data_IF_632262455439
#
_entry.id   IF_632262455439
#
_cell.length_a   1.000
_cell.length_b   1.000
_cell.length_c   1.000
_cell.angle_alpha   90.00
_cell.angle_beta   90.00
_cell.angle_gamma   90.00
#
_symmetry.space_group_name_H-M   'P 1'
#
loop_
_entity.id
_entity.type
_entity.pdbx_description
1 polymer ?
#
# COMPACT_ATOMS: atom_id res chain seq x y z
N UNK A 1 -22.36 7.05 3.38
CA UNK A 1 -21.68 7.10 3.15
C UNK A 1 -20.34 6.11 3.03
N UNK A 2 -19.78 6.16 1.65
CA UNK A 2 -18.68 5.02 1.48
C UNK A 2 -17.35 5.75 1.35
N UNK A 3 -16.27 5.69 2.78
CA UNK A 3 -14.83 6.06 2.43
C UNK A 3 -13.90 4.85 2.41
N UNK A 4 -13.05 5.72 1.44
CA UNK A 4 -11.87 4.41 0.76
C UNK A 4 -10.29 5.35 0.80
N UNK A 5 -9.71 4.73 1.82
CA UNK A 5 -8.39 5.66 1.67
C UNK A 5 -7.84 4.74 0.58
N UNK A 6 -6.60 5.85 0.56
CA UNK A 6 -5.65 5.40 -0.63
C UNK A 6 -4.27 5.61 -0.02
N UNK A 7 -3.88 4.14 0.19
CA UNK A 7 -2.55 4.00 0.85
C UNK A 7 -1.64 3.08 -0.37
N UNK A 8 -0.30 3.05 0.25
CA UNK A 8 0.84 2.21 -0.20
C UNK A 8 1.99 2.30 0.59
N UNK A 9 2.55 1.67 1.40
CA UNK A 9 4.01 2.02 1.95
C UNK A 9 5.03 2.68 1.49
N UNK A 10 4.94 2.37 -0.46
CA UNK A 10 6.33 2.63 -1.31
C UNK A 10 6.03 4.50 -1.59
N UNK A 11 6.82 5.12 -1.34
CA UNK A 11 7.21 6.39 -2.39
C UNK A 11 7.28 6.57 -3.63
N UNK A 12 6.10 7.42 -3.80
CA UNK A 12 6.41 7.48 -5.58
C UNK A 12 5.30 6.77 -6.57
N UNK A 13 4.44 5.54 -5.90
CA UNK A 13 3.50 4.84 -6.29
C UNK A 13 2.59 5.46 -6.67
N UNK A 14 2.12 7.20 -6.38
CA UNK A 14 0.68 7.45 -6.91
C UNK A 14 -0.03 7.64 -6.49
N UNK A 15 -0.19 7.57 -4.77
CA UNK A 15 -1.18 7.56 -3.68
C UNK A 15 -1.82 9.11 -4.33
N UNK A 16 -1.41 9.95 -3.85
CA UNK A 16 -1.66 10.93 -4.27
C UNK A 16 -2.42 11.74 -5.35
N UNK A 17 -1.79 11.53 -6.76
CA UNK A 17 -2.23 11.13 -8.29
C UNK A 17 -3.64 10.81 -8.23
N UNK A 18 -3.58 9.65 -7.02
CA UNK A 18 -4.64 8.93 -7.23
C UNK A 18 -6.02 9.24 -6.67
N UNK A 19 -5.76 9.95 -5.64
CA UNK A 19 -6.45 10.56 -4.61
C UNK A 19 -7.26 11.24 -4.97
N UNK A 20 -6.42 12.78 -5.91
CA UNK A 20 -7.19 13.64 -6.79
C UNK A 20 -7.66 13.48 -7.81
N UNK A 21 -7.45 12.63 -8.61
CA UNK A 21 -7.74 12.49 -10.16
C UNK A 21 -8.81 11.72 -9.94
N UNK A 22 -8.40 10.62 -8.61
CA UNK A 22 -10.20 9.64 -8.59
C UNK A 22 -11.08 10.70 -8.02
N UNK A 23 -10.63 11.59 -6.91
CA UNK A 23 -11.69 12.19 -6.21
C UNK A 23 -12.78 13.11 -7.38
N UNK A 24 -11.99 13.42 -8.26
CA UNK A 24 -11.88 14.14 -9.33
C UNK A 24 -13.12 14.07 -10.37
N UNK A 25 -12.78 12.60 -11.00
CA UNK A 25 -13.60 11.15 -12.03
C UNK A 25 -14.74 11.16 -11.21
N UNK A 26 -15.12 11.15 -9.51
CA UNK A 26 -16.17 10.90 -8.94
C UNK A 26 -17.55 12.19 -8.75
N UNK A 27 -16.43 13.02 -8.73
CA UNK A 27 -17.05 14.09 -8.79
C UNK A 27 -17.85 14.63 -10.22
N UNK A 28 -16.76 14.60 -11.46
CA UNK A 28 -18.01 14.49 -12.96
C UNK A 28 -18.81 13.35 -12.65
N UNK A 29 -18.80 12.58 -12.35
CA UNK A 29 -19.63 11.27 -12.21
C UNK A 29 -21.17 12.06 -11.59
N UNK A 30 -20.83 12.98 -10.96
CA UNK A 30 -21.90 13.36 -10.09
C UNK A 30 -21.93 13.12 -8.94
N UNK A 31 -21.14 12.14 -8.25
CA UNK A 31 -20.92 12.02 -6.64
C UNK A 31 -20.40 12.97 -6.17
N UNK A 32 -20.98 13.69 -4.29
CA UNK A 32 -20.55 14.20 -3.84
C UNK A 32 -19.45 13.75 -2.86
N UNK A 33 -18.46 14.34 -2.91
CA UNK A 33 -17.06 13.93 -2.71
C UNK A 33 -16.52 14.80 -1.85
N UNK A 34 -15.76 14.08 -0.70
CA UNK A 34 -15.33 14.65 0.31
C UNK A 34 -13.72 14.06 -0.16
N UNK A 35 -12.45 14.77 0.04
CA UNK A 35 -11.39 14.83 -0.30
C UNK A 35 -10.53 14.56 1.07
N UNK A 36 -10.02 13.63 1.84
CA UNK A 36 -9.45 14.71 3.23
C UNK A 36 -7.85 13.78 2.85
N UNK A 37 -7.19 14.95 2.69
CA UNK A 37 -5.50 14.74 2.86
C UNK A 37 -4.50 14.96 4.37
N UNK A 38 -4.24 13.76 4.70
CA UNK A 38 -3.84 13.21 5.72
C UNK A 38 -2.18 13.29 5.95
N UNK A 39 -1.68 13.52 4.85
CA UNK A 39 -0.19 13.17 4.64
C UNK A 39 0.54 14.68 5.11
N UNK A 40 1.49 15.21 5.88
CA UNK A 40 2.17 15.81 6.47
C UNK A 40 2.82 16.78 5.38
N UNK A 41 2.98 16.01 4.27
CA UNK A 41 3.63 16.72 2.73
C UNK A 41 2.43 17.96 2.22
N UNK A 42 0.66 17.48 2.58
CA UNK A 42 0.40 18.02 1.88
C UNK A 42 0.02 18.37 0.88
N UNK A 43 0.90 17.07 -0.12
CA UNK A 43 0.38 17.20 -1.35
C UNK A 43 -0.40 16.87 -2.25
N UNK A 44 -1.81 16.43 -1.92
CA UNK A 44 -3.09 16.71 -2.23
C UNK A 44 -3.73 18.08 -2.06
N UNK A 45 -3.72 18.24 -1.01
CA UNK A 45 -3.71 19.79 -0.71
C UNK A 45 -3.35 20.99 -2.38
N UNK A 46 -2.18 20.71 -1.88
CA UNK A 46 -1.39 21.90 -3.29
C UNK A 46 -1.61 21.39 -4.57
N UNK A 47 -1.86 19.96 -4.63
CA UNK A 47 -2.22 19.59 -6.05
C UNK A 47 -3.52 19.92 -6.78
N UNK A 48 -4.67 20.43 -5.94
CA UNK A 48 -5.77 21.16 -5.80
C UNK A 48 -5.37 22.57 -5.56
N UNK A 49 -4.61 23.03 -5.52
CA UNK A 49 -4.18 24.59 -5.59
C UNK A 49 -4.42 25.14 -4.37
N UNK A 50 -4.90 24.10 -3.21
CA UNK A 50 -5.19 24.68 -2.33
C UNK A 50 -4.04 25.16 -0.79
N UNK A 51 -3.93 26.31 -0.45
CA UNK A 51 -2.79 26.38 0.21
C UNK A 51 -3.00 26.84 1.82
N UNK A 52 -2.40 25.54 2.56
CA UNK A 52 -2.96 24.92 4.17
C UNK A 52 -2.77 25.99 4.64
N UNK A 53 -1.92 27.23 4.39
CA UNK A 53 -1.11 28.07 5.45
C UNK A 53 -2.38 29.72 5.39
N UNK A 54 -3.06 28.95 4.44
CA UNK A 54 -4.53 30.27 4.53
C UNK A 54 -5.83 29.91 4.88
N UNK A 55 -5.15 28.79 5.46
CA UNK A 55 -6.90 27.95 6.20
C UNK A 55 -6.92 28.11 7.73
N UNK A 56 -7.78 28.56 8.59
CA UNK A 56 -7.53 28.25 9.76
C UNK A 56 -7.64 27.14 10.42
N UNK A 57 -8.48 25.96 9.76
CA UNK A 57 -8.47 24.67 10.19
C UNK A 57 -7.86 23.80 9.27
N UNK A 58 -6.88 22.61 9.36
CA UNK A 58 -6.86 21.82 8.47
C UNK A 58 -7.12 20.29 8.85
N UNK A 59 -6.67 19.48 8.37
CA UNK A 59 -6.81 18.19 9.02
C UNK A 59 -5.84 18.06 10.34
N UNK A 60 -4.79 18.69 10.75
CA UNK A 60 -4.36 18.96 12.26
C UNK A 60 -4.96 19.26 13.08
N UNK A 61 -5.40 20.35 12.83
CA UNK A 61 -7.02 21.16 14.02
C UNK A 61 -7.70 20.09 13.72
N UNK A 62 -8.41 19.86 12.72
CA UNK A 62 -9.41 18.44 13.10
C UNK A 62 -9.32 17.44 13.74
N UNK A 63 -7.78 16.77 14.13
CA UNK A 63 -7.48 15.90 14.70
C UNK A 63 -6.67 15.95 16.01
N UNK A 64 -6.21 17.03 16.28
CA UNK A 64 -6.02 17.75 17.54
C UNK A 64 -6.84 18.20 18.64
N UNK A 65 -7.66 19.47 17.91
CA UNK A 65 -9.02 19.93 18.55
C UNK A 65 -10.30 19.36 18.87
N UNK A 66 -10.61 18.48 19.77
CA UNK A 66 -11.93 18.14 19.81
C UNK A 66 -12.82 19.58 19.89
N UNK A 67 -12.67 20.36 20.19
CA UNK A 67 -13.82 21.37 19.54
C UNK A 67 -14.15 21.68 18.28
N UNK A 68 -12.84 21.50 17.23
CA UNK A 68 -13.53 22.13 15.92
C UNK A 68 -14.45 20.20 15.36
N UNK A 69 -14.96 21.08 14.87
CA UNK A 69 -16.40 20.34 14.08
C UNK A 69 -15.45 20.24 12.40
N UNK A 70 -16.20 19.10 12.28
CA UNK A 70 -16.22 18.41 10.38
C UNK A 70 -16.01 19.89 9.31
N UNK A 71 -17.15 19.73 9.60
CA UNK A 71 -17.92 21.57 8.65
C UNK A 71 -16.82 22.41 8.72
N UNK A 72 -16.08 22.81 9.69
CA UNK A 72 -15.16 23.86 9.82
C UNK A 72 -13.95 23.95 9.10
N UNK A 73 -13.43 22.64 9.02
CA UNK A 73 -12.20 22.04 8.26
C UNK A 73 -12.54 21.83 6.61
N UNK A 74 -13.92 21.82 6.02
CA UNK A 74 -14.53 21.41 4.47
C UNK A 74 -14.03 22.90 3.70
N UNK A 75 -13.27 22.96 2.88
CA UNK A 75 -12.82 23.99 1.73
C UNK A 75 -13.79 23.11 0.50
N UNK A 76 -14.60 23.95 0.03
CA UNK A 76 -15.30 23.88 -1.44
C UNK A 76 -14.24 23.86 -2.24
N UNK A 77 -14.46 23.06 -3.33
CA UNK A 77 -13.10 22.57 -4.40
C UNK A 77 -14.13 22.09 -5.83
N UNK A 78 -15.15 23.23 -6.22
CA UNK A 78 -15.99 23.20 -7.31
C UNK A 78 -17.48 22.37 -6.94
N UNK A 79 -18.19 22.05 -7.65
CA UNK A 79 -19.61 21.56 -7.76
C UNK A 79 -19.96 20.84 -6.39
N UNK A 80 -19.20 19.34 -6.83
CA UNK A 80 -19.36 18.02 -6.10
C UNK A 80 -17.83 17.68 -5.21
N UNK A 81 -16.98 18.63 -5.43
CA UNK A 81 -16.00 18.26 -4.64
C UNK A 81 -15.61 19.12 -3.58
N UNK A 82 -15.60 18.38 -2.24
CA UNK A 82 -14.73 19.38 -1.18
C UNK A 82 -13.41 18.31 -0.50
N UNK A 83 -12.53 19.26 0.15
CA UNK A 83 -11.50 19.10 0.48
C UNK A 83 -11.37 19.23 2.44
N UNK A 84 -10.77 18.72 2.70
CA UNK A 84 -10.09 18.66 4.40
C UNK A 84 -8.73 19.06 3.48
N UNK A 85 -7.60 19.84 4.12
CA UNK A 85 -6.51 20.28 3.43
C UNK A 85 -5.64 19.91 5.04
N UNK A 86 -4.26 19.03 4.36
CA UNK A 86 -3.39 19.03 5.32
C UNK A 86 -2.84 20.12 5.84
N UNK A 87 -1.69 19.90 6.76
CA UNK A 87 -0.89 20.92 7.07
C UNK A 87 0.48 19.93 7.31
N UNK A 88 1.44 20.65 7.74
CA UNK A 88 2.69 20.18 8.43
C UNK A 88 2.61 19.99 9.93
N UNK A 89 2.18 20.39 10.38
CA UNK A 89 1.20 20.04 11.99
C UNK A 89 1.10 18.62 11.86
N UNK A 90 0.63 18.00 11.27
CA UNK A 90 0.39 16.48 11.13
C UNK A 90 1.67 15.44 11.48
N UNK A 91 2.88 15.83 10.94
CA UNK A 91 3.93 15.51 11.67
C UNK A 91 4.52 15.26 13.36
N UNK A 92 3.74 16.19 13.94
CA UNK A 92 3.58 16.08 15.13
C UNK A 92 2.95 15.31 15.89
N UNK A 93 1.64 14.94 15.13
CA UNK A 93 0.65 14.00 15.76
C UNK A 93 0.70 12.92 16.69
N UNK A 94 1.93 12.04 16.13
CA UNK A 94 1.97 11.02 16.66
C UNK A 94 2.85 10.89 17.98
N UNK A 95 3.26 11.82 18.01
CA UNK A 95 4.11 12.40 19.43
C UNK A 95 3.06 13.41 20.83
N UNK A 96 2.36 13.94 20.03
CA UNK A 96 1.03 14.99 20.56
C UNK A 96 0.10 13.96 21.16
N UNK A 97 -0.30 13.00 20.53
CA UNK A 97 -1.25 11.64 20.99
C UNK A 97 -0.52 10.29 22.00
N UNK A 98 0.43 10.49 22.01
CA UNK A 98 1.08 9.56 22.65
C UNK A 98 0.69 8.93 24.04
N UNK A 99 0.26 7.77 24.05
CA UNK A 99 -0.33 7.39 25.17
C UNK A 99 -1.97 7.87 25.41
N UNK A 100 -2.84 8.49 24.72
CA UNK A 100 -4.39 8.97 24.84
C UNK A 100 -4.88 7.99 23.93
N UNK A 101 -5.63 7.11 24.45
CA UNK A 101 -6.54 6.50 24.65
C UNK A 101 -7.64 6.76 23.26
N UNK A 102 -7.96 5.88 22.88
CA UNK A 102 -8.99 6.20 21.03
C UNK A 102 -8.05 7.23 20.36
N UNK A 103 -6.91 7.33 20.33
CA UNK A 103 -5.74 8.03 19.07
C UNK A 103 -5.82 7.68 17.91
N UNK A 104 -6.52 6.69 17.12
CA UNK A 104 -6.05 5.93 16.81
C UNK A 104 -7.64 5.90 15.89
N UNK A 105 -8.37 6.44 16.34
CA UNK A 105 -10.24 6.44 15.80
C UNK A 105 -10.81 8.27 15.73
N UNK A 106 -9.76 9.36 15.72
CA UNK A 106 -9.83 10.41 15.71
C UNK A 106 -10.47 11.00 14.44
N UNK A 107 -9.92 10.46 13.22
CA UNK A 107 -10.17 10.71 11.96
C UNK A 107 -11.94 10.49 11.88
N UNK A 108 -12.11 8.85 12.25
CA UNK A 108 -13.30 7.74 12.33
C UNK A 108 -14.34 9.10 13.15
N UNK A 109 -14.28 8.91 14.89
CA UNK A 109 -14.89 10.15 15.17
C UNK A 109 -15.45 11.35 14.53
N UNK A 110 -14.67 11.93 14.32
CA UNK A 110 -14.88 13.27 13.26
C UNK A 110 -15.52 13.51 12.05
N UNK A 111 -15.36 12.26 11.49
CA UNK A 111 -15.94 11.85 10.16
C UNK A 111 -17.75 11.15 10.22
N UNK A 112 -17.62 10.77 11.42
CA UNK A 112 -18.77 10.46 11.67
C UNK A 112 -20.06 12.12 11.91
N UNK A 113 -19.49 12.98 12.54
CA UNK A 113 -19.96 14.09 12.60
C UNK A 113 -20.70 14.56 11.35
N UNK A 114 -20.71 14.23 10.05
CA UNK A 114 -20.89 14.56 9.03
C UNK A 114 -22.37 14.28 9.31
N UNK A 115 -23.12 15.15 8.64
CA UNK A 115 -24.36 15.24 8.36
C UNK A 115 -25.23 13.55 7.37
N UNK A 116 -26.04 12.73 7.39
CA UNK A 116 -26.66 11.58 6.32
C UNK A 116 -26.49 12.26 4.81
N UNK A 117 -26.00 11.77 4.52
CA UNK A 117 -26.35 12.09 2.81
C UNK A 117 -25.20 13.49 2.35
N UNK A 118 -24.93 13.77 3.52
CA UNK A 118 -23.82 14.95 2.92
C UNK A 118 -22.89 15.06 1.86
N UNK A 119 -22.32 13.46 1.98
CA UNK A 119 -21.40 13.20 0.65
C UNK A 119 -21.58 11.78 0.16
N UNK A 120 -21.89 11.66 -0.70
CA UNK A 120 -21.25 10.22 -1.78
C UNK A 120 -20.52 9.30 -0.81
N UNK A 121 -19.11 9.99 -1.11
CA UNK A 121 -17.48 9.01 -1.48
C UNK A 121 -17.23 10.00 -0.11
N UNK A 122 -16.12 8.99 0.14
CA UNK A 122 -14.72 9.87 1.09
C UNK A 122 -13.72 9.49 0.15
N UNK A 123 -12.69 10.20 0.23
CA UNK A 123 -11.45 9.05 -0.26
C UNK A 123 -10.22 10.42 0.53
N UNK A 124 -9.21 9.41 1.56
CA UNK A 124 -8.37 10.08 2.39
C UNK A 124 -7.10 9.58 1.14
N UNK A 125 -6.47 10.60 1.47
CA UNK A 125 -4.81 10.62 0.68
C UNK A 125 -3.68 10.05 1.73
N UNK A 126 -3.35 9.32 1.96
CA UNK A 126 -2.67 8.63 3.41
C UNK A 126 -0.67 8.61 3.18
N UNK A 127 -0.06 8.94 3.65
CA UNK A 127 1.31 9.25 4.44
C UNK A 127 1.77 7.98 3.73
N UNK A 128 3.50 8.17 3.31
CA UNK A 128 3.92 6.26 3.12
C UNK A 128 3.71 5.75 3.81
N UNK A 129 4.21 6.49 5.65
CA UNK A 129 4.62 5.77 6.84
C UNK A 129 3.43 4.84 7.40
N UNK A 130 3.97 3.66 7.70
CA UNK A 130 2.75 3.28 8.81
C UNK A 130 2.63 3.76 10.18
N UNK A 131 2.08 4.46 10.35
CA UNK A 131 1.67 5.31 11.59
C UNK A 131 0.41 5.82 12.45
N UNK A 132 0.04 6.24 13.35
CA UNK A 132 -0.91 6.84 13.82
C UNK A 132 -2.02 7.13 13.00
N UNK A 133 -1.69 8.31 12.11
CA UNK A 133 -1.85 8.66 10.81
C UNK A 133 -2.79 7.81 9.80
N UNK A 134 -1.99 6.51 9.34
CA UNK A 134 -2.52 5.63 9.05
C UNK A 134 -3.62 4.87 9.24
N UNK A 135 -2.95 4.35 10.38
CA UNK A 135 -4.12 3.76 11.39
C UNK A 135 -5.50 4.83 11.60
N UNK A 136 -5.73 6.00 11.46
CA UNK A 136 -7.05 6.54 11.81
C UNK A 136 -7.59 6.52 10.19
N UNK A 137 -6.55 6.98 8.81
CA UNK A 137 -7.04 6.27 7.89
C UNK A 137 -7.99 4.97 7.69
N UNK A 138 -7.25 4.00 8.52
CA UNK A 138 -8.30 2.63 8.26
C UNK A 138 -8.75 2.38 8.81
N UNK A 139 -8.75 3.22 10.09
CA UNK A 139 -9.87 2.56 11.06
C UNK A 139 -11.69 3.49 10.67
N UNK A 140 -11.37 4.99 9.59
CA UNK A 140 -12.12 6.05 9.29
C UNK A 140 -12.62 5.27 7.76
N UNK A 141 -12.25 4.20 7.07
CA UNK A 141 -12.45 3.58 6.15
C UNK A 141 -12.78 2.09 6.13
N UNK A 142 -14.04 2.02 4.90
CA UNK A 142 -14.71 1.03 4.50
C UNK A 142 -13.56 -0.04 3.63
N UNK A 143 -12.86 0.64 2.91
CA UNK A 143 -11.82 0.22 1.95
C UNK A 143 -11.11 0.92 1.91
N UNK A 144 -9.73 0.03 1.11
CA UNK A 144 -8.14 0.60 0.83
C UNK A 144 -8.41 0.47 -0.72
N UNK A 145 -7.54 1.25 -1.37
CA UNK A 145 -7.25 1.14 -2.67
C UNK A 145 -5.43 1.44 -3.01
N UNK A 146 -5.12 0.50 -3.07
CA UNK A 146 -4.02 0.57 -2.91
C UNK A 146 -3.33 0.66 -4.36
N UNK A 147 -2.55 1.96 -5.12
CA UNK A 147 -1.68 1.61 -6.48
C UNK A 147 -0.29 0.95 -6.23
N UNK A 148 -0.28 0.65 -7.06
CA UNK A 148 0.70 -0.23 -7.67
C UNK A 148 1.73 0.30 -8.80
N UNK A 149 2.77 0.21 -8.66
CA UNK A 149 3.37 1.14 -9.73
C UNK A 149 4.51 -0.89 -10.88
N UNK A 150 4.84 -0.82 -11.68
CA UNK A 150 5.13 -2.03 -12.31
C UNK A 150 6.64 -1.76 -12.01
N UNK A 151 6.97 -2.52 -10.98
CA UNK A 151 8.00 -3.00 -10.15
C UNK A 151 7.80 -4.13 -9.03
N UNK A 152 8.58 -4.46 -8.74
CA UNK A 152 9.12 -5.70 -8.28
C UNK A 152 8.77 -5.52 -6.46
N UNK A 153 8.85 -4.25 -6.25
CA UNK A 153 9.36 -3.15 -4.75
C UNK A 153 7.18 -3.46 -4.55
N UNK A 154 6.37 -2.84 -5.46
CA UNK A 154 5.08 -2.91 -5.10
C UNK A 154 4.31 -4.09 -4.61
N UNK A 155 4.97 -5.43 -5.22
CA UNK A 155 4.77 -6.68 -4.76
C UNK A 155 4.75 -6.69 -3.16
N UNK A 156 6.10 -6.28 -2.56
CA UNK A 156 6.63 -6.16 -1.35
C UNK A 156 5.96 -5.28 0.07
N UNK A 157 5.73 -4.17 -1.16
CA UNK A 157 4.42 -3.56 -0.17
C UNK A 157 3.43 -3.41 -0.38
N UNK A 158 2.59 -5.12 -1.06
CA UNK A 158 1.24 -4.90 -0.69
C UNK A 158 1.20 -6.37 0.55
N UNK A 159 2.65 -6.60 0.53
CA UNK A 159 2.51 -7.78 2.28
C UNK A 159 2.40 -7.14 3.03
N UNK A 160 3.23 -6.17 3.31
CA UNK A 160 3.48 -5.47 4.80
C UNK A 160 2.23 -4.52 4.74
N UNK A 161 1.52 -4.27 3.93
CA UNK A 161 0.78 -3.71 4.05
C UNK A 161 -1.09 -4.27 4.42
N UNK A 162 -0.39 -5.58 3.64
CA UNK A 162 -1.62 -7.01 4.56
C UNK A 162 -1.75 -6.96 5.93
N UNK A 163 -0.24 -7.22 6.16
CA UNK A 163 -0.07 -7.67 7.43
C UNK A 163 -0.20 -6.83 8.66
N UNK A 164 -0.52 -5.26 7.94
CA UNK A 164 -0.77 -4.31 8.78
C UNK A 164 -2.40 -4.18 9.21
N UNK A 165 -3.40 -4.42 8.09
CA UNK A 165 -4.78 -4.54 7.94
C UNK A 165 -4.85 -6.09 8.46
N UNK A 166 -4.54 -6.65 8.50
CA UNK A 166 -4.17 -8.15 9.69
C UNK A 166 -4.40 -7.78 11.02
N UNK A 167 -3.87 -6.80 11.17
CA UNK A 167 -3.34 -6.44 12.72
C UNK A 167 -4.26 -5.61 13.12
N UNK A 168 -5.14 -4.48 12.73
CA UNK A 168 -5.91 -4.41 12.57
C UNK A 168 -7.57 -4.73 12.73
N UNK A 169 -7.47 -5.72 11.88
CA UNK A 169 -8.81 -7.04 11.56
C UNK A 169 -8.47 -7.17 13.14
N UNK A 170 -7.57 -8.04 13.56
CA UNK A 170 -7.59 -8.71 15.05
C UNK A 170 -7.43 -8.03 16.27
N UNK A 171 -7.19 -6.94 15.83
CA UNK A 171 -7.27 -6.21 17.40
C UNK A 171 -8.55 -4.94 17.35
N UNK A 172 -8.84 -4.47 16.41
CA UNK A 172 -9.56 -3.71 16.76
C UNK A 172 -10.92 -4.12 15.77
N UNK A 173 -11.11 -5.41 15.31
CA UNK A 173 -12.31 -5.86 15.06
C UNK A 173 -12.65 -4.62 13.81
N UNK A 174 -12.22 -4.42 12.94
CA UNK A 174 -12.47 -3.28 11.89
C UNK A 174 -11.65 -4.07 10.54
N UNK A 175 -12.42 -4.81 9.52
CA UNK A 175 -12.20 -4.87 8.29
C UNK A 175 -11.74 -3.99 7.50
N UNK A 176 -11.54 -3.54 6.26
CA UNK A 176 -11.11 -3.00 5.21
C UNK A 176 -11.25 -3.70 4.08
N UNK A 177 -12.17 -3.53 2.89
CA UNK A 177 -12.33 -4.30 1.59
C UNK A 177 -11.33 -3.97 0.79
N UNK A 178 -10.50 -4.47 0.03
CA UNK A 178 -8.94 -3.94 -0.53
C UNK A 178 -8.86 -4.19 -2.32
N UNK A 179 -9.14 -2.91 -2.81
CA UNK A 179 -9.17 -2.67 -3.94
C UNK A 179 -7.06 -2.67 -4.58
N UNK A 180 -6.18 -3.02 -5.29
CA UNK A 180 -5.44 -3.08 -6.11
C UNK A 180 -5.28 -2.27 -7.51
N UNK A 181 -5.06 -1.41 -7.77
CA UNK A 181 -5.20 -0.07 -8.78
C UNK A 181 -3.75 -0.06 -9.53
N UNK A 182 -3.62 -0.90 -10.95
CA UNK A 182 -2.27 -0.65 -11.39
C UNK A 182 -1.75 0.99 -11.71
N UNK A 183 -0.81 1.46 -11.33
CA UNK A 183 -0.56 3.05 -11.83
C UNK A 183 0.90 3.20 -12.40
N UNK A 184 1.14 4.33 -13.75
CA UNK A 184 1.97 4.01 -13.84
C UNK A 184 2.41 3.12 -14.95
N UNK A 185 1.68 2.52 -16.00
CA UNK A 185 1.54 0.97 -16.02
C UNK A 185 2.03 1.13 -17.55
N UNK A 186 3.24 0.63 -18.07
CA UNK A 186 3.29 1.11 -20.00
C UNK A 186 3.36 -0.45 -20.23
N UNK A 187 2.08 -0.78 -20.28
CA UNK A 187 1.26 -1.70 -21.59
C UNK A 187 2.20 -2.92 -22.14
N UNK A 188 2.83 -1.78 -22.83
CA UNK A 188 3.86 -2.71 -23.96
C UNK A 188 4.72 -3.11 -23.60
N UNK A 189 5.31 -3.27 -22.10
CA UNK A 189 6.33 -4.11 -21.82
C UNK A 189 6.42 -5.27 -21.01
N UNK A 190 7.22 -6.36 -21.67
CA UNK A 190 7.01 -8.13 -21.19
C UNK A 190 6.61 -7.52 -19.47
N UNK A 191 7.55 -7.28 -18.93
CA UNK A 191 7.36 -7.00 -17.56
C UNK A 191 5.99 -6.42 -16.86
N UNK A 192 5.44 -5.63 -17.33
CA UNK A 192 4.39 -5.28 -17.20
C UNK A 192 3.29 -6.23 -17.37
N UNK A 193 3.35 -7.50 -18.31
CA UNK A 193 2.62 -8.32 -18.46
C UNK A 193 2.25 -8.98 -17.46
N UNK A 194 4.00 -9.55 -17.20
CA UNK A 194 3.98 -10.44 -15.99
C UNK A 194 3.78 -10.05 -14.62
N UNK A 195 3.95 -8.86 -14.63
CA UNK A 195 3.57 -8.16 -13.34
C UNK A 195 1.71 -8.50 -12.89
N UNK A 196 1.25 -7.93 -14.03
CA UNK A 196 -0.15 -8.15 -14.05
C UNK A 196 -1.08 -9.58 -13.37
N UNK A 197 -0.40 -10.49 -14.46
CA UNK A 197 -0.39 -11.83 -14.27
C UNK A 197 0.20 -12.54 -12.95
N UNK A 198 0.57 -11.78 -12.33
CA UNK A 198 1.61 -12.17 -10.99
C UNK A 198 0.22 -11.31 -10.32
N UNK A 199 -0.28 -10.07 -9.99
CA UNK A 199 -0.95 -9.79 -9.21
C UNK A 199 -2.49 -10.22 -9.04
N UNK A 200 -3.11 -10.55 -10.70
CA UNK A 200 -4.16 -11.63 -10.62
C UNK A 200 -4.45 -12.83 -10.13
N UNK A 201 -2.85 -13.53 -9.25
CA UNK A 201 -3.07 -14.67 -8.97
C UNK A 201 -3.03 -14.09 -7.36
N UNK A 202 -3.50 -12.78 -7.07
CA UNK A 202 -3.48 -12.54 -5.73
C UNK A 202 -4.77 -12.46 -5.42
N UNK A 203 -5.36 -12.86 -4.34
CA UNK A 203 -7.00 -13.41 -4.16
C UNK A 203 -7.11 -12.77 -2.82
N UNK A 204 -6.04 -11.63 -2.37
CA UNK A 204 -6.32 -10.89 -0.97
C UNK A 204 -7.12 -9.42 -1.57
N UNK A 205 -6.81 -9.26 -2.43
CA UNK A 205 -7.48 -7.66 -3.01
C UNK A 205 -8.50 -7.97 -4.52
N UNK A 206 -9.51 -6.95 -4.71
CA UNK A 206 -9.48 -7.13 -6.20
C UNK A 206 -8.77 -6.29 -7.01
N UNK A 207 -8.00 -6.87 -7.96
CA UNK A 207 -7.18 -6.11 -9.02
C UNK A 207 -8.32 -5.35 -9.68
N UNK A 208 -8.46 -3.99 -10.08
CA UNK A 208 -9.08 -3.30 -10.71
C UNK A 208 -8.71 -3.54 -12.19
N UNK A 209 -9.94 -3.67 -13.27
CA UNK A 209 -9.34 -3.75 -14.76
C UNK A 209 -9.06 -2.67 -14.85
N UNK A 210 -9.41 -1.51 -14.77
CA UNK A 210 -8.52 -0.32 -14.77
C UNK A 210 -7.68 -0.02 -14.55
N UNK A 211 -6.34 0.33 -15.44
CA UNK A 211 -5.39 0.82 -14.79
C UNK A 211 -5.10 2.17 -15.42
N UNK A 212 -3.80 2.72 -14.60
CA UNK A 212 -3.36 4.39 -15.17
C UNK A 212 -2.27 4.05 -16.08
N UNK A 213 -2.29 4.81 -16.97
CA UNK A 213 -1.20 4.36 -17.75
C UNK A 213 0.20 5.23 -17.51
N UNK A 214 1.48 5.13 -17.83
CA UNK A 214 2.23 6.29 -17.63
C UNK A 214 2.20 7.43 -18.83
N UNK A 215 2.64 9.15 -17.48
CA UNK A 215 1.89 9.91 -18.55
C UNK A 215 2.70 11.09 -18.39
N UNK A 216 3.74 11.79 -18.55
CA UNK A 216 4.09 13.17 -18.13
C UNK A 216 3.08 14.09 -17.64
N UNK A 217 1.73 13.91 -18.11
CA UNK A 217 0.88 15.06 -17.83
C UNK A 217 0.16 15.03 -16.60
N UNK A 218 0.27 14.15 -16.00
CA UNK A 218 -0.14 13.89 -14.24
C UNK A 218 0.88 15.30 -13.61
N UNK A 219 2.18 14.91 -13.72
CA UNK A 219 3.22 15.48 -12.92
C UNK A 219 3.10 17.25 -13.49
N UNK A 220 2.42 17.30 -14.78
CA UNK A 220 2.02 18.64 -14.86
C UNK A 220 1.37 19.62 -14.19
N UNK A 221 0.24 18.31 -14.64
CA UNK A 221 -1.11 19.03 -13.58
C UNK A 221 -0.46 18.64 -12.19
N UNK A 222 0.46 17.97 -11.12
CA UNK A 222 0.63 18.43 -10.61
C UNK A 222 0.79 19.72 -9.77
N UNK A 223 2.19 19.80 -10.50
CA UNK A 223 3.14 21.21 -10.58
C UNK A 223 2.08 22.51 -10.77
N UNK A 224 1.30 22.35 -11.59
CA UNK A 224 -0.25 23.54 -11.34
C UNK A 224 -0.91 23.26 -10.14
N UNK A 225 -0.98 22.95 -9.72
CA UNK A 225 -2.50 22.57 -8.80
C UNK A 225 -3.58 22.00 -8.93
N UNK A 226 -3.52 21.59 -10.44
CA UNK A 226 -4.55 21.26 -11.13
C UNK A 226 -5.42 19.63 -11.28
N UNK A 227 -6.24 19.36 -11.48
CA UNK A 227 -6.86 17.70 -12.22
C UNK A 227 -5.77 17.38 -13.41
N UNK A 228 -6.23 16.18 -13.92
CA UNK A 228 -5.85 15.78 -15.36
C UNK A 228 -7.18 16.19 -16.10
N UNK A 229 -8.06 16.45 -15.17
CA UNK A 229 -9.42 17.01 -16.04
C UNK A 229 -9.51 18.58 -16.13
N UNK A 230 -8.53 19.26 -15.85
CA UNK A 230 -8.55 20.80 -16.17
C UNK A 230 -7.83 21.05 -17.43
N UNK A 231 -6.76 19.89 -17.72
CA UNK A 231 -6.34 19.91 -19.08
C UNK A 231 -6.62 19.40 -20.06
N UNK A 232 -6.97 20.43 -21.33
CA UNK A 232 -7.66 19.87 -22.11
C UNK A 232 -7.60 19.17 -23.01
N UNK A 233 -6.39 18.31 -23.37
CA UNK A 233 -6.14 17.06 -23.95
C UNK A 233 -5.98 15.62 -23.36
N UNK A 234 -5.95 16.17 -22.20
CA UNK A 234 -5.56 14.97 -21.24
C UNK A 234 -6.88 13.71 -21.37
N UNK A 235 -7.52 13.64 -22.41
CA UNK A 235 -8.56 12.23 -22.81
C UNK A 235 -8.46 11.16 -22.42
N UNK A 236 -6.86 10.62 -22.85
CA UNK A 236 -6.68 9.16 -22.20
C UNK A 236 -6.62 8.94 -20.65
N UNK A 237 -5.60 9.96 -20.00
CA UNK A 237 -5.71 9.73 -18.50
C UNK A 237 -6.45 9.67 -17.72
N UNK A 238 -7.76 11.03 -18.14
CA UNK A 238 -8.94 11.31 -17.84
C UNK A 238 -10.13 10.22 -17.79
N UNK A 239 -10.11 9.58 -19.01
CA UNK A 239 -11.27 8.20 -19.37
C UNK A 239 -10.83 7.20 -18.35
N UNK A 240 -9.26 6.71 -18.33
CA UNK A 240 -8.79 5.70 -17.26
C UNK A 240 -9.28 6.45 -15.68
N UNK A 241 -9.19 7.26 -15.53
CA UNK A 241 -9.95 7.74 -14.48
C UNK A 241 -11.08 7.10 -13.72
N UNK A 242 -11.71 8.20 -15.08
CA UNK A 242 -13.52 7.72 -15.42
C UNK A 242 -13.70 6.17 -14.83
N UNK A 243 -13.43 5.36 -15.99
CA UNK A 243 -13.36 3.69 -15.51
C UNK A 243 -12.62 3.40 -14.37
N UNK A 244 -12.04 3.57 -13.97
CA UNK A 244 -11.88 3.35 -12.63
C UNK A 244 -12.97 3.79 -11.29
N UNK A 245 -13.48 4.72 -11.86
CA UNK A 245 -14.29 5.33 -10.74
C UNK A 245 -15.62 4.84 -11.01
N UNK A 246 -16.11 4.59 -12.07
CA UNK A 246 -17.25 3.35 -12.66
C UNK A 246 -17.16 2.33 -12.15
N UNK A 247 -16.01 1.69 -12.30
CA UNK A 247 -15.77 0.11 -11.64
C UNK A 247 -15.68 0.09 -10.22
N UNK A 248 -14.93 0.86 -9.61
CA UNK A 248 -15.32 1.46 -7.88
C UNK A 248 -16.97 1.54 -7.35
N UNK A 249 -17.68 2.34 -8.41
CA UNK A 249 -18.71 2.70 -7.70
C UNK A 249 -19.23 1.53 -8.21
N UNK A 250 -19.59 0.26 -9.53
CA UNK A 250 -20.03 -1.03 -9.87
C UNK A 250 -19.57 -2.37 -9.16
N UNK A 251 -18.11 -2.57 -8.68
CA UNK A 251 -17.38 -3.55 -8.37
C UNK A 251 -17.69 -3.53 -6.63
N UNK A 252 -18.83 -4.06 -5.67
CA UNK A 252 -18.03 -4.02 -4.41
C UNK A 252 -17.61 -5.38 -4.34
N UNK A 253 -16.59 -4.87 -3.69
CA UNK A 253 -15.24 -6.15 -3.35
C UNK A 253 -15.72 -7.26 -3.40
N UNK A 254 -15.31 -8.57 -3.29
CA UNK A 254 -15.29 -9.93 -2.23
C UNK A 254 -14.17 -10.34 -1.67
N UNK A 255 -14.01 -10.77 -1.04
CA UNK A 255 -12.56 -10.96 -0.02
C UNK A 255 -12.60 -12.09 0.10
N UNK A 256 -11.54 -13.20 -0.49
CA UNK A 256 -11.80 -14.90 0.04
C UNK A 256 -10.53 -14.67 0.56
N UNK A 257 -10.41 -14.88 2.10
CA UNK A 257 -9.28 -15.10 3.20
C UNK A 257 -8.09 -16.34 3.18
N UNK A 258 -8.74 -17.17 2.61
CA UNK A 258 -8.16 -18.61 2.22
C UNK A 258 -6.73 -18.65 1.97
N UNK A 259 -6.79 -18.02 0.17
CA UNK A 259 -5.82 -18.63 -0.35
C UNK A 259 -4.40 -17.92 -0.28
N UNK A 260 -4.59 -16.27 0.69
CA UNK A 260 -3.64 -15.39 0.51
C UNK A 260 -2.34 -15.99 1.63
N UNK A 261 -2.41 -17.23 2.36
CA UNK A 261 -1.32 -17.42 2.97
C UNK A 261 -0.09 -18.62 2.13
N UNK A 262 -0.89 -19.48 0.91
CA UNK A 262 -0.11 -20.36 0.10
C UNK A 262 0.68 -19.31 -0.81
N UNK A 263 0.01 -18.08 -0.89
CA UNK A 263 0.41 -17.35 -1.61
C UNK A 263 1.82 -16.48 -1.23
N UNK A 264 1.70 -15.99 -0.03
CA UNK A 264 2.95 -15.59 0.57
C UNK A 264 3.84 -16.56 1.05
N UNK A 265 4.00 -17.64 1.35
CA UNK A 265 4.60 -18.96 0.82
C UNK A 265 5.70 -19.02 -0.55
N UNK A 266 5.00 -18.60 -1.85
CA UNK A 266 5.41 -18.34 -2.79
C UNK A 266 6.52 -17.07 -3.14
N UNK A 267 6.00 -16.14 -2.39
CA UNK A 267 6.99 -14.61 -2.94
C UNK A 267 8.22 -15.01 -1.99
N UNK A 268 8.12 -15.30 -0.41
CA UNK A 268 9.12 -15.31 0.43
C UNK A 268 10.08 -16.32 0.52
N UNK A 269 9.25 -17.27 0.53
CA UNK A 269 9.91 -19.06 0.44
C UNK A 269 10.77 -19.26 -0.78
N UNK A 270 11.48 -20.69 -0.53
CA UNK A 270 12.53 -20.82 -1.86
C UNK A 270 11.82 -21.34 -2.65
N UNK A 271 11.85 -21.18 -4.08
CA UNK A 271 10.82 -21.21 -5.12
C UNK A 271 11.92 -22.06 -6.38
N UNK A 272 11.00 -23.43 -6.73
CA UNK A 272 11.78 -23.60 -8.56
C UNK A 272 11.81 -23.03 -9.13
N UNK A 273 12.94 -22.52 -10.10
CA UNK A 273 12.86 -21.68 -11.22
C UNK A 273 13.82 -23.26 -12.03
N UNK A 274 13.87 -22.73 -13.65
CA UNK A 274 14.21 -23.99 -14.74
C UNK A 274 15.55 -24.11 -14.15
N UNK A 275 16.39 -23.63 -13.31
CA UNK A 275 18.13 -23.44 -13.24
C UNK A 275 18.37 -24.42 -11.43
N UNK A 276 17.09 -24.63 -10.74
CA UNK A 276 17.25 -24.79 -9.37
C UNK A 276 16.25 -24.49 -8.49
N UNK A 277 16.74 -23.91 -7.27
CA UNK A 277 15.74 -23.21 -6.12
C UNK A 277 16.51 -22.02 -6.03
N UNK A 278 15.37 -20.75 -6.13
CA UNK A 278 15.64 -19.98 -5.72
C UNK A 278 15.76 -19.01 -4.31
N UNK A 279 16.64 -19.08 -3.69
CA UNK A 279 16.50 -18.58 -2.05
C UNK A 279 16.65 -16.76 -2.40
N UNK A 280 15.71 -16.61 -1.80
CA UNK A 280 15.50 -14.78 -1.23
C UNK A 280 15.83 -14.87 0.15
N UNK A 281 16.61 -13.78 0.34
CA UNK A 281 16.36 -12.70 1.82
C UNK A 281 16.57 -10.98 1.67
N UNK A 282 15.31 -10.57 2.28
CA UNK A 282 15.33 -9.46 3.09
C UNK A 282 16.63 -8.93 3.92
N UNK A 283 17.34 -8.48 3.40
CA UNK A 283 18.58 -8.14 5.08
C UNK A 283 19.35 -6.40 4.18
N UNK A 284 18.22 -6.15 4.54
CA UNK A 284 18.90 -4.47 3.88
C UNK A 284 20.32 -3.87 4.65
N UNK A 285 20.62 -4.12 5.79
CA UNK A 285 21.75 -3.75 6.70
C UNK A 285 22.61 -5.07 6.72
N UNK A 286 22.69 -6.04 5.43
CA UNK A 286 23.75 -7.09 6.11
C UNK A 286 25.22 -6.99 5.07
N UNK A 287 25.84 -7.45 5.80
CA UNK A 287 27.20 -7.22 4.95
C UNK A 287 27.00 -8.39 3.96
N UNK A 288 26.79 -9.96 4.61
CA UNK A 288 27.04 -11.29 3.90
C UNK A 288 26.19 -11.52 4.38
N UNK A 289 25.31 -12.74 3.34
CA UNK A 289 24.17 -13.13 3.43
C UNK A 289 24.16 -14.77 2.60
N UNK A 290 24.18 -16.03 3.55
CA UNK A 290 24.65 -17.29 2.57
C UNK A 290 23.54 -18.31 3.35
N UNK A 291 22.97 -19.23 2.58
CA UNK A 291 22.25 -20.49 2.95
C UNK A 291 22.71 -21.26 2.87
N UNK A 292 22.16 -22.33 3.90
CA UNK A 292 23.00 -23.83 4.49
C UNK A 292 21.97 -24.43 4.65
N UNK A 293 22.05 -25.76 4.73
CA UNK A 293 21.28 -26.78 4.83
C UNK A 293 21.52 -28.02 4.42
N UNK A 294 20.75 -29.25 4.75
CA UNK A 294 20.80 -30.52 4.01
C UNK A 294 21.84 -30.95 2.66
N UNK A 295 21.26 -29.96 1.82
CA UNK A 295 21.42 -29.80 0.16
C UNK A 295 23.10 -29.57 0.08
N UNK A 296 23.71 -28.70 1.35
CA UNK A 296 24.70 -28.18 1.67
C UNK A 296 25.54 -28.91 2.52
N UNK A 297 25.32 -29.73 3.05
CA UNK A 297 25.83 -30.42 4.30
C UNK A 297 26.21 -29.69 5.50
N UNK A 298 25.14 -28.68 5.53
CA UNK A 298 25.04 -27.82 7.09
C UNK A 298 26.65 -27.39 7.26
N UNK A 299 27.41 -26.61 5.78
CA UNK A 299 28.34 -25.68 5.98
C UNK A 299 28.35 -24.76 6.33
N UNK A 300 29.39 -24.22 7.27
CA UNK A 300 28.99 -22.82 8.10
C UNK A 300 29.91 -21.77 7.06
N UNK A 301 30.52 -21.85 6.19
CA UNK A 301 29.76 -20.70 5.16
C UNK A 301 29.14 -20.75 4.02
N UNK A 302 28.40 -21.74 4.24
CA UNK A 302 27.06 -21.67 3.47
C UNK A 302 27.52 -21.76 2.04
N UNK A 303 26.15 -21.19 1.30
CA UNK A 303 26.18 -20.93 -0.26
C UNK A 303 25.83 -19.45 -0.38
N UNK A 304 26.70 -18.38 -0.82
CA UNK A 304 26.95 -17.60 -1.05
C UNK A 304 25.63 -16.39 -1.53
N UNK A 305 24.75 -15.63 -0.96
CA UNK A 305 24.03 -15.10 -2.15
C UNK A 305 24.48 -13.65 -2.47
N UNK A 306 24.47 -13.18 -3.45
CA UNK A 306 24.14 -11.66 -4.26
C UNK A 306 23.08 -10.61 -4.27
N UNK A 307 23.58 -9.40 -3.47
CA UNK A 307 22.35 -8.56 -3.16
C UNK A 307 22.70 -8.35 -4.94
N UNK A 308 21.01 -8.33 -5.28
CA UNK A 308 20.10 -8.14 -6.39
C UNK A 308 20.13 -6.57 -7.03
N UNK A 309 20.85 -5.68 -7.39
CA UNK A 309 20.73 -4.20 -7.56
C UNK A 309 19.55 -3.55 -8.27
N UNK A 310 18.67 -4.46 -8.27
CA UNK A 310 17.39 -4.08 -8.85
C UNK A 310 16.27 -4.22 -7.82
N UNK A 311 16.23 -5.28 -6.87
CA UNK A 311 15.37 -4.98 -5.83
C UNK A 311 16.06 -5.22 -4.25
N UNK A 312 17.59 -5.33 -4.15
CA UNK A 312 17.96 -5.09 -2.92
C UNK A 312 18.21 -6.28 -2.19
N UNK A 313 17.33 -7.60 -2.66
CA UNK A 313 17.25 -8.64 -2.20
C UNK A 313 18.57 -9.43 -2.27
N UNK A 314 18.32 -9.99 -1.19
CA UNK A 314 19.62 -11.15 -1.22
C UNK A 314 19.55 -12.07 -2.04
N UNK A 315 20.01 -12.99 -2.94
CA UNK A 315 19.14 -14.05 -4.15
C UNK A 315 20.69 -14.90 -4.35
N UNK A 316 20.22 -16.24 -4.82
CA UNK A 316 20.61 -17.14 -5.48
C UNK A 316 20.40 -18.54 -5.88
N UNK A 317 20.42 -19.00 -6.62
CA UNK A 317 20.12 -20.35 -7.31
C UNK A 317 21.02 -21.44 -7.16
N UNK A 318 20.41 -22.29 -6.80
CA UNK A 318 20.96 -23.75 -5.54
C UNK A 318 20.54 -24.74 -6.81
N UNK A 319 21.19 -25.49 -7.39
CA UNK A 319 20.56 -26.82 -8.39
C UNK A 319 20.54 -27.73 -6.78
N UNK A 320 19.25 -28.57 -6.60
CA UNK A 320 18.62 -29.20 -5.64
C UNK A 320 18.09 -30.18 -5.77
N UNK A 321 18.02 -31.60 -5.67
CA UNK A 321 17.49 -32.76 -6.53
C UNK A 321 16.42 -32.64 -5.41
N UNK A 322 15.09 -33.36 -6.55
CA UNK A 322 13.93 -33.61 -5.42
C UNK A 322 13.59 -34.17 -4.11
N UNK A 323 13.22 -33.32 -3.41
CA UNK A 323 13.92 -34.16 -1.68
C UNK A 323 12.88 -32.78 -0.96
N UNK A 324 13.02 -33.53 0.63
CA UNK A 324 12.82 -32.75 1.66
C UNK A 324 14.03 -31.82 2.61
N UNK A 325 14.26 -31.24 2.46
CA UNK A 325 15.62 -30.41 3.29
C UNK A 325 15.92 -29.64 3.98
N UNK A 326 16.13 -29.77 5.21
CA UNK A 326 16.15 -28.50 6.27
C UNK A 326 17.42 -27.78 5.83
N UNK A 327 17.12 -26.14 6.01
CA UNK A 327 17.75 -25.32 5.88
C UNK A 327 18.02 -23.95 6.60
N UNK A 328 18.24 -23.40 6.53
CA UNK A 328 18.31 -22.31 7.71
C UNK A 328 19.74 -21.02 6.85
N UNK A 329 19.22 -19.53 6.59
CA UNK A 329 19.70 -18.69 6.28
C UNK A 329 21.30 -18.47 7.36
N UNK A 330 22.57 -17.22 7.00
CA UNK A 330 23.64 -17.29 7.63
C UNK A 330 23.31 -15.54 7.32
N UNK A 331 22.72 -14.53 8.12
CA UNK A 331 23.42 -13.26 8.37
C UNK A 331 24.29 -12.37 9.06
N UNK A 332 25.15 -12.26 8.56
CA UNK A 332 26.95 -11.97 9.33
C UNK A 332 26.99 -12.60 10.43
N UNK A 333 27.10 -14.13 10.07
CA UNK A 333 27.18 -14.88 10.93
C UNK A 333 26.52 -15.38 11.78
N UNK A 334 25.26 -14.90 12.24
CA UNK A 334 24.18 -15.41 12.88
C UNK A 334 23.03 -16.32 12.08
N UNK A 335 22.88 -17.47 12.37
CA UNK A 335 22.01 -18.31 12.01
C UNK A 335 20.25 -18.28 12.31
N UNK A 336 19.64 -17.82 10.97
CA UNK A 336 18.18 -17.71 11.34
C UNK A 336 17.41 -18.59 10.16
N UNK A 337 16.38 -19.11 11.22
CA UNK A 337 15.39 -19.46 10.27
C UNK A 337 15.29 -19.00 8.97
N UNK A 338 14.59 -19.22 7.76
CA UNK A 338 14.07 -18.04 5.87
C UNK A 338 12.70 -17.76 6.91
N UNK A 339 12.95 -16.41 7.13
CA UNK A 339 11.32 -15.64 7.69
C UNK A 339 10.06 -15.67 6.56
N UNK A 340 10.24 -15.98 5.44
CA UNK A 340 9.50 -16.32 4.22
C UNK A 340 9.08 -17.70 3.96
N UNK A 341 9.67 -18.80 5.05
CA UNK A 341 9.40 -19.77 4.84
C UNK A 341 8.41 -20.91 6.05
N UNK A 342 7.01 -20.63 6.25
CA UNK A 342 6.07 -20.89 7.08
C UNK A 342 6.46 -22.58 7.64
N UNK A 343 7.08 -23.34 6.89
CA UNK A 343 6.81 -24.65 7.63
C UNK A 343 8.31 -24.56 8.08
N UNK A 344 8.25 -25.21 9.36
CA UNK A 344 9.41 -25.61 10.39
C UNK A 344 8.82 -26.78 10.61
N UNK A 345 10.63 -27.19 10.97
CA UNK A 345 11.04 -28.18 11.76
C UNK A 345 11.86 -28.08 13.17
N UNK A 346 11.42 -28.24 14.13
CA UNK A 346 12.59 -28.66 15.29
C UNK A 346 13.61 -29.20 15.66
N UNK A 347 14.60 -28.73 15.73
CA UNK A 347 15.93 -29.68 15.33
C UNK A 347 16.46 -29.94 16.43
N UNK A 348 15.55 -30.37 17.99
CA UNK A 348 16.22 -31.06 18.96
C UNK A 348 16.37 -30.33 20.04
N UNK A 349 17.21 -29.13 19.40
CA UNK A 349 18.22 -28.56 20.27
C UNK A 349 17.42 -26.69 20.78
N UNK A 350 15.84 -27.21 20.80
CA UNK A 350 15.23 -25.79 20.80
C UNK A 350 14.95 -25.03 19.76
N UNK A 351 15.81 -25.07 18.89
CA UNK A 351 16.02 -23.93 17.45
C UNK A 351 14.75 -24.74 16.57
N UNK A 352 14.31 -23.99 15.56
CA UNK A 352 13.19 -24.10 14.32
C UNK A 352 14.52 -24.27 13.17
N UNK A 353 14.49 -25.26 11.82
CA UNK A 353 15.20 -25.00 10.39
C UNK A 353 13.90 -24.84 9.77
N UNK A 354 13.82 -24.17 8.95
CA UNK A 354 12.94 -24.14 7.67
C UNK A 354 13.39 -25.25 6.86
N UNK A 355 11.78 -26.00 6.58
CA UNK A 355 11.54 -26.90 5.31
C UNK A 355 11.27 -26.39 4.11
N UNK A 356 12.16 -27.15 3.00
CA UNK A 356 12.43 -26.86 1.96
C UNK A 356 11.68 -28.10 1.21
N UNK A 357 10.89 -28.07 0.15
CA UNK A 357 10.42 -29.32 -0.48
C UNK A 357 10.31 -28.95 -1.93
N UNK A 358 11.04 -29.52 -2.48
CA UNK A 358 11.79 -29.87 -3.62
C UNK A 358 11.09 -30.52 -4.75
#
# INVERSE_FOLDING_TARGET
MRTIAVMNQKGGCGKTTIAINLSCAFSRLGKRVLMVDIDPQAHASLGLGIVSEQLDVTSYELLMDPGVRVDDSIVRHGDNLSVIAASAGLSGVEQELAGRQGRERKLDDKLSQLEEGAFDLVLIDCPPSVGLLTFNALIASDEVLIPIDASFFSLHGLIQLRETLEVIEEQLDHRNRVHVVCNNLDTRTRFSRELLAEVDKFHWGVLTDAYISHTVRLKECAARGVSIFDIADASKAGEQFLSLARELIEKAPRIDTKDTKAWMERLHGPRKVPEGVLFSLDAPSASVVCVTGEFAGWSKQGIPLKRDPEDGLWKVVVDIKPGKYEYRFIVDGAWIPDPGNKRFISNGLGQENSLLVV
#
